data_IF_393861720851
#
_entry.id   IF_393861720851
#
_cell.length_a   1.000
_cell.length_b   1.000
_cell.length_c   1.000
_cell.angle_alpha   90.00
_cell.angle_beta   90.00
_cell.angle_gamma   90.00
#
_symmetry.space_group_name_H-M   'P 1'
#
loop_
_entity.id
_entity.type
_entity.pdbx_description
1 polymer ?
#
# COMPACT_ATOMS: atom_id res chain seq x y z
N UNK A 1 -10.49 -15.42 -6.57
CA UNK A 1 -9.56 -14.26 -5.90
C UNK A 1 -10.17 -13.18 -6.49
N UNK A 2 -10.57 -12.10 -5.61
CA UNK A 2 -11.36 -11.11 -6.08
C UNK A 2 -10.22 -9.78 -6.84
N UNK A 3 -9.93 -10.16 -7.98
CA UNK A 3 -9.00 -8.75 -9.06
C UNK A 3 -9.63 -7.98 -9.16
N UNK A 4 -10.86 -7.65 -8.91
CA UNK A 4 -11.75 -6.65 -9.59
C UNK A 4 -11.66 -5.54 -8.66
N UNK A 5 -11.70 -6.31 -6.99
CA UNK A 5 -11.66 -5.41 -6.07
C UNK A 5 -10.50 -4.19 -6.04
N UNK A 6 -8.90 -5.28 -6.58
CA UNK A 6 -7.81 -4.82 -6.28
C UNK A 6 -7.73 -3.94 -6.95
N UNK A 7 -8.08 -4.19 -8.49
CA UNK A 7 -8.37 -2.88 -9.76
C UNK A 7 -8.51 -1.51 -8.91
N UNK A 8 -9.73 -2.01 -8.58
CA UNK A 8 -10.99 -0.49 -8.44
C UNK A 8 -10.37 0.39 -7.16
N UNK A 9 -9.23 -0.41 -5.80
CA UNK A 9 -8.58 0.05 -5.21
C UNK A 9 -7.48 0.48 -5.89
N UNK A 10 -7.02 -0.21 -6.83
CA UNK A 10 -5.31 0.78 -7.69
C UNK A 10 -5.88 1.95 -8.68
N UNK A 11 -6.95 1.70 -9.10
CA UNK A 11 -7.34 3.08 -9.84
C UNK A 11 -8.13 3.92 -9.12
N UNK A 12 -8.13 4.04 -7.93
CA UNK A 12 -8.64 5.03 -7.05
C UNK A 12 -8.20 5.96 -6.44
N UNK A 13 -7.70 7.24 -6.67
CA UNK A 13 -6.91 8.10 -6.23
C UNK A 13 -6.83 8.02 -5.04
N UNK A 14 -5.53 8.41 -4.06
CA UNK A 14 -5.85 9.09 -2.80
C UNK A 14 -3.80 8.96 -3.03
N UNK A 15 -3.15 10.40 -2.42
CA UNK A 15 -2.02 10.59 -1.71
C UNK A 15 -1.82 10.59 -0.46
N UNK A 16 -0.85 10.69 -0.18
CA UNK A 16 -0.41 10.89 1.59
C UNK A 16 -1.63 12.15 2.10
N UNK A 17 -2.33 12.11 2.87
CA UNK A 17 -3.25 13.19 3.22
C UNK A 17 -4.40 13.40 2.72
N UNK A 18 -4.74 12.71 1.71
CA UNK A 18 -6.14 12.89 0.42
C UNK A 18 -6.37 11.27 0.04
N UNK A 19 -6.41 10.57 1.35
CA UNK A 19 -7.47 9.21 0.82
C UNK A 19 -8.72 8.80 1.10
N UNK A 20 -9.38 10.07 1.14
CA UNK A 20 -10.59 9.46 1.20
C UNK A 20 -11.73 9.15 0.34
N UNK A 21 -11.03 9.09 -0.45
CA UNK A 21 -12.11 8.16 -2.07
C UNK A 21 -11.72 6.63 -1.71
N UNK A 22 -10.52 6.35 -1.10
CA UNK A 22 -10.24 4.56 -0.75
C UNK A 22 -10.29 4.20 0.32
N UNK A 23 -10.46 5.04 1.20
CA UNK A 23 -11.49 4.98 2.43
C UNK A 23 -12.92 4.51 2.15
N UNK A 24 -13.31 5.76 1.49
CA UNK A 24 -14.85 5.34 1.45
C UNK A 24 -15.00 4.06 0.29
N UNK A 25 -13.95 3.46 -0.41
CA UNK A 25 -14.08 2.15 -1.05
C UNK A 25 -14.38 1.39 0.06
N UNK A 26 -13.32 1.32 0.97
CA UNK A 26 -13.14 -0.08 1.83
C UNK A 26 -14.10 -0.06 2.83
N UNK A 27 -14.58 1.25 3.12
CA UNK A 27 -15.84 1.45 4.41
C UNK A 27 -16.99 0.52 3.70
N UNK A 28 -17.24 0.73 2.23
CA UNK A 28 -18.26 -0.03 1.79
C UNK A 28 -18.12 -1.46 1.75
N UNK A 29 -16.48 -2.13 1.28
CA UNK A 29 -16.51 -3.26 1.04
C UNK A 29 -16.31 -4.03 2.33
N UNK A 30 -15.82 -3.36 3.46
CA UNK A 30 -15.67 -3.94 4.96
C UNK A 30 -17.16 -4.21 5.72
N UNK A 31 -18.55 -3.57 5.15
CA UNK A 31 -19.30 -3.54 5.78
C UNK A 31 -19.72 -5.08 5.82
N UNK A 32 -20.11 -5.04 7.64
CA UNK A 32 -20.78 -6.94 8.12
C UNK A 32 -19.59 -7.54 8.01
N UNK A 33 -17.91 -6.91 7.97
CA UNK A 33 -17.14 -7.98 8.04
C UNK A 33 -16.55 -7.82 9.87
N UNK A 34 -16.73 -6.68 10.23
CA UNK A 34 -16.15 -6.13 11.51
C UNK A 34 -17.18 -5.76 12.14
N UNK A 35 -17.07 -5.92 13.97
CA UNK A 35 -18.13 -5.24 14.43
C UNK A 35 -18.00 -3.85 14.78
N UNK A 36 -17.01 -3.50 14.87
CA UNK A 36 -16.58 -1.89 14.93
C UNK A 36 -15.95 -1.35 13.95
N UNK A 37 -15.84 0.30 13.51
CA UNK A 37 -14.72 0.57 12.65
C UNK A 37 -15.35 2.25 12.64
N UNK A 38 -14.40 2.98 12.79
CA UNK A 38 -14.17 4.42 12.82
C UNK A 38 -12.84 4.52 12.18
N UNK A 39 -13.10 6.14 11.97
CA UNK A 39 -11.91 7.01 11.51
C UNK A 39 -11.10 7.78 12.35
N UNK A 40 -10.26 7.88 12.66
CA UNK A 40 -8.97 8.90 13.42
C UNK A 40 -9.03 10.24 12.78
N UNK A 41 -8.43 11.02 14.05
CA UNK A 41 -8.13 12.30 13.34
C UNK A 41 -6.85 12.16 12.17
N UNK A 42 -6.33 11.36 12.00
CA UNK A 42 -5.13 11.42 10.28
C UNK A 42 -5.71 10.97 9.44
N UNK A 43 -7.26 10.03 9.48
CA UNK A 43 -7.84 9.85 8.40
C UNK A 43 -8.13 8.09 8.36
N UNK A 44 -7.20 7.62 9.10
CA UNK A 44 -6.89 6.29 8.85
C UNK A 44 -8.45 5.20 9.97
N UNK A 45 -8.22 4.55 9.07
CA UNK A 45 -9.89 3.50 8.97
C UNK A 45 -9.39 2.21 9.95
N UNK A 46 -9.93 2.45 11.18
CA UNK A 46 -9.66 1.64 11.99
C UNK A 46 -11.00 0.64 12.40
N UNK A 47 -10.61 -0.62 12.21
CA UNK A 47 -12.12 -1.70 12.03
C UNK A 47 -11.44 -3.09 12.75
N UNK A 48 -12.58 -3.40 14.07
CA UNK A 48 -12.06 -4.44 15.05
C UNK A 48 -13.53 -5.11 14.48
N UNK A 49 -12.66 -6.50 15.20
CA UNK A 49 -13.50 -7.48 15.16
C UNK A 49 -13.27 -8.84 16.08
N UNK A 50 -13.83 -8.91 17.09
CA UNK A 50 -14.15 -9.23 17.94
C UNK A 50 -13.82 -10.70 18.28
N UNK A 51 -13.29 -11.89 19.22
CA UNK A 51 -13.44 -12.85 18.77
C UNK A 51 -14.82 -13.54 18.66
N UNK A 52 -14.22 -14.24 18.20
CA UNK A 52 -15.30 -15.43 17.35
C UNK A 52 -15.44 -17.13 17.93
N UNK A 53 -16.41 -17.41 18.48
CA UNK A 53 -16.33 -18.89 18.83
C UNK A 53 -16.69 -19.65 16.95
N UNK A 54 -17.20 -20.95 17.42
CA UNK A 54 -17.42 -21.68 15.80
C UNK A 54 -18.62 -21.19 15.42
N UNK A 55 -18.75 -20.95 14.05
CA UNK A 55 -20.05 -20.33 13.30
C UNK A 55 -19.73 -19.15 13.48
N UNK A 56 -18.96 -18.10 13.79
CA UNK A 56 -18.93 -17.14 13.74
C UNK A 56 -19.28 -15.99 14.55
N UNK A 57 -19.92 -16.39 15.89
CA UNK A 57 -20.24 -16.10 17.14
C UNK A 57 -19.21 -15.05 17.81
N UNK A 58 -20.14 -14.35 18.30
CA UNK A 58 -18.98 -13.49 19.24
C UNK A 58 -18.39 -14.24 20.66
N UNK A 59 -17.02 -14.84 20.68
CA UNK A 59 -17.29 -15.42 21.76
C UNK A 59 -17.23 -14.45 23.42
N UNK A 60 -17.93 -14.56 24.60
CA UNK A 60 -17.95 -14.37 25.47
C UNK A 60 -16.59 -14.69 26.15
N UNK A 61 -15.63 -13.90 26.82
CA UNK A 61 -14.45 -14.60 27.33
C UNK A 61 -13.88 -13.29 29.03
N UNK A 62 -13.74 -14.59 29.73
CA UNK A 62 -13.40 -13.98 30.95
C UNK A 62 -12.21 -12.81 31.05
N UNK A 63 -11.29 -13.15 29.96
CA UNK A 63 -9.64 -12.75 29.61
C UNK A 63 -10.09 -11.63 28.95
N UNK A 64 -9.19 -10.47 29.13
CA UNK A 64 -8.58 -9.69 27.94
C UNK A 64 -8.04 -10.35 27.04
N UNK A 65 -8.50 -9.98 25.39
CA UNK A 65 -8.03 -10.76 24.13
C UNK A 65 -7.10 -10.61 24.19
N UNK A 66 -5.99 -11.32 23.22
CA UNK A 66 -4.48 -10.77 22.84
C UNK A 66 -5.40 -9.88 21.88
N UNK A 67 -4.63 -8.90 21.08
CA UNK A 67 -5.02 -7.51 20.04
C UNK A 67 -4.37 -8.02 19.20
N UNK A 68 -4.46 -8.42 17.66
CA UNK A 68 -3.86 -8.50 16.71
C UNK A 68 -4.54 -7.43 15.79
N UNK A 69 -3.01 -6.63 15.43
CA UNK A 69 -3.27 -5.73 14.37
C UNK A 69 -2.71 -5.62 13.04
N UNK A 70 -3.28 -5.31 12.11
CA UNK A 70 -3.10 -5.82 10.50
C UNK A 70 -3.05 -4.70 10.17
N UNK A 71 -1.76 -3.64 9.64
CA UNK A 71 -1.39 -2.61 8.76
C UNK A 71 -1.51 -2.53 7.63
N UNK A 72 -2.41 -1.58 6.92
CA UNK A 72 -2.39 -1.64 5.63
C UNK A 72 -2.96 -0.08 4.90
N UNK A 73 -1.60 0.29 4.35
CA UNK A 73 -1.81 1.60 4.06
C UNK A 73 -2.42 1.98 2.81
N UNK A 74 -3.33 3.08 2.74
CA UNK A 74 -4.01 3.51 1.88
C UNK A 74 -3.74 4.31 0.85
N UNK A 75 -2.58 5.07 1.01
CA UNK A 75 -2.04 6.38 -0.11
C UNK A 75 -1.02 5.84 -0.95
N UNK A 76 -1.15 6.02 -2.00
CA UNK A 76 -0.03 5.90 -2.99
C UNK A 76 0.91 7.25 -3.55
N UNK A 77 1.75 6.63 -3.67
CA UNK A 77 2.95 7.89 -4.34
C UNK A 77 1.93 8.68 -5.31
N UNK A 78 2.11 10.17 -4.94
CA UNK A 78 1.58 11.46 -6.22
C UNK A 78 2.06 12.35 -5.73
N UNK A 79 1.78 13.56 -6.14
CA UNK A 79 2.27 14.89 -6.05
C UNK A 79 0.80 15.84 -5.08
N UNK A 80 1.48 17.18 -4.81
CA UNK A 80 0.93 18.09 -4.58
C UNK A 80 1.09 19.09 -5.56
N UNK A 81 0.09 19.83 -6.18
CA UNK A 81 -0.12 21.11 -7.27
C UNK A 81 0.92 22.28 -5.86
N UNK A 82 2.02 22.73 -6.57
CA UNK A 82 2.69 23.45 -5.74
C UNK A 82 2.91 25.10 -6.29
N UNK A 83 2.04 25.28 -7.63
CA UNK A 83 1.67 26.80 -8.78
C UNK A 83 1.38 26.12 -9.95
N UNK A 84 1.01 27.04 -10.16
CA UNK A 84 -0.31 27.08 -11.75
C UNK A 84 0.48 28.86 -12.27
N UNK A 85 1.19 28.65 -12.99
CA UNK A 85 2.07 29.70 -13.49
C UNK A 85 0.94 30.66 -14.59
N UNK A 86 1.64 31.59 -15.13
CA UNK A 86 1.08 32.53 -15.71
C UNK A 86 0.41 32.28 -17.47
N UNK A 87 1.08 30.93 -17.75
CA UNK A 87 0.64 30.03 -19.19
C UNK A 87 -0.29 29.42 -18.87
N UNK A 88 -0.51 28.99 -17.80
CA UNK A 88 -1.16 27.88 -17.23
C UNK A 88 -0.89 26.40 -16.86
N UNK A 89 0.57 26.47 -16.47
CA UNK A 89 1.73 25.19 -16.44
C UNK A 89 1.14 25.08 -15.02
N UNK A 90 1.11 23.73 -14.66
CA UNK A 90 0.60 23.27 -13.25
C UNK A 90 2.19 22.67 -13.03
N UNK A 91 2.81 23.11 -11.84
CA UNK A 91 3.66 23.00 -11.56
C UNK A 91 3.64 22.14 -9.73
N UNK A 92 4.49 21.25 -9.69
CA UNK A 92 4.27 19.76 -8.65
C UNK A 92 5.13 19.62 -7.74
N UNK A 93 5.34 19.13 -6.31
CA UNK A 93 6.06 18.44 -5.49
C UNK A 93 5.60 16.62 -5.50
N UNK A 94 6.43 16.43 -5.30
CA UNK A 94 6.29 14.95 -4.96
C UNK A 94 5.70 14.87 -3.25
N UNK A 95 4.70 13.60 -2.95
CA UNK A 95 4.63 12.89 -1.77
C UNK A 95 4.86 11.76 -2.34
N UNK A 96 5.41 11.06 -1.50
CA UNK A 96 6.21 9.83 -1.54
C UNK A 96 7.52 9.86 -2.36
N UNK A 97 8.33 9.01 -3.15
CA UNK A 97 9.82 8.43 -3.71
C UNK A 97 9.09 8.47 -5.00
N UNK A 98 9.76 9.17 -5.88
CA UNK A 98 10.21 8.87 -6.98
C UNK A 98 11.38 8.96 -7.63
N UNK A 99 12.06 8.10 -9.02
CA UNK A 99 12.31 8.52 -10.24
C UNK A 99 12.27 9.12 -11.29
N UNK A 100 12.89 10.01 -11.25
CA UNK A 100 12.52 11.17 -12.12
C UNK A 100 12.52 10.61 -13.79
N UNK A 101 12.97 9.34 -13.74
CA UNK A 101 13.09 8.85 -15.14
C UNK A 101 11.77 8.05 -15.33
N UNK A 102 11.33 7.94 -14.51
CA UNK A 102 10.18 7.32 -14.46
C UNK A 102 8.87 8.25 -14.66
N UNK A 103 9.25 9.35 -14.68
CA UNK A 103 7.92 10.87 -15.19
C UNK A 103 7.88 11.03 -16.36
N UNK A 104 8.69 11.03 -17.48
CA UNK A 104 8.62 11.22 -18.58
C UNK A 104 7.08 10.44 -19.22
N UNK A 105 6.90 11.91 -20.01
CA UNK A 105 5.22 11.22 -20.71
C UNK A 105 4.36 10.51 -20.01
N UNK A 106 4.18 10.77 -19.15
CA UNK A 106 2.87 10.12 -18.15
C UNK A 106 1.66 10.88 -18.72
N UNK A 107 0.72 10.24 -18.37
CA UNK A 107 -0.96 10.87 -18.19
C UNK A 107 -1.10 10.79 -16.59
N UNK A 108 -1.64 11.60 -16.35
CA UNK A 108 -2.09 12.00 -14.94
C UNK A 108 -3.38 12.62 -14.59
N UNK A 109 -3.94 12.31 -13.40
CA UNK A 109 -5.50 12.95 -13.14
C UNK A 109 -5.11 13.93 -12.03
N UNK A 110 -5.40 14.90 -12.47
CA UNK A 110 -5.72 16.20 -11.42
C UNK A 110 -6.97 16.45 -10.35
N UNK A 111 -6.55 16.17 -9.60
CA UNK A 111 -7.71 16.01 -8.67
C UNK A 111 -8.13 17.26 -7.87
N UNK A 112 -8.86 17.90 -8.22
CA UNK A 112 -9.70 19.02 -7.57
C UNK A 112 -10.99 19.25 -6.90
N UNK A 113 -10.85 20.04 -6.37
CA UNK A 113 -12.54 20.53 -5.60
C UNK A 113 -13.85 20.54 -6.74
N UNK A 114 -13.01 20.93 -7.98
CA UNK A 114 -14.11 21.55 -9.17
C UNK A 114 -13.73 20.27 -9.98
N UNK A 115 -14.14 19.17 -9.38
CA UNK A 115 -13.55 17.48 -10.33
C UNK A 115 -12.45 17.53 -10.98
N UNK A 116 -12.43 16.22 -11.22
CA UNK A 116 -10.68 15.71 -11.76
C UNK A 116 -10.63 16.00 -13.25
N UNK A 117 -9.41 16.53 -13.60
CA UNK A 117 -8.76 16.68 -14.97
C UNK A 117 -7.50 15.58 -15.78
N UNK A 118 -8.16 15.00 -16.65
CA UNK A 118 -7.03 14.28 -16.97
C UNK A 118 -5.81 15.23 -17.76
N UNK A 119 -4.77 14.90 -17.54
CA UNK A 119 -3.64 16.25 -17.89
C UNK A 119 -2.17 14.76 -18.71
N UNK A 120 -1.30 15.58 -18.68
CA UNK A 120 -0.12 14.94 -19.09
C UNK A 120 1.62 15.45 -18.57
N UNK A 121 2.16 14.89 -17.86
CA UNK A 121 3.10 15.65 -17.05
C UNK A 121 4.25 15.12 -18.10
N UNK A 122 5.55 15.81 -18.17
CA UNK A 122 6.30 16.30 -18.92
C UNK A 122 7.64 16.83 -18.14
N UNK A 123 8.86 16.90 -18.29
CA UNK A 123 9.95 17.81 -18.11
C UNK A 123 9.66 18.98 -18.87
N UNK A 124 10.14 20.12 -17.92
CA UNK A 124 10.88 21.66 -19.28
C UNK A 124 12.07 21.23 -19.44
N UNK A 125 11.81 22.16 -20.56
CA UNK A 125 12.90 22.09 -21.27
C UNK A 125 12.79 22.39 -22.81
N UNK A 126 13.82 22.22 -23.71
CA UNK A 126 13.71 21.66 -24.69
C UNK A 126 13.70 20.63 -25.23
N UNK A 127 12.50 20.02 -26.45
CA UNK A 127 12.51 19.22 -27.29
C UNK A 127 13.96 18.32 -27.41
N UNK A 128 13.76 17.31 -27.78
CA UNK A 128 15.17 16.49 -27.81
C UNK A 128 15.84 16.84 -29.47
N UNK A 129 14.98 17.30 -30.28
CA UNK A 129 15.08 17.88 -31.85
C UNK A 129 15.87 18.92 -32.04
N UNK A 130 16.03 20.05 -30.81
CA UNK A 130 16.77 21.21 -30.61
C UNK A 130 17.52 21.34 -29.14
N UNK A 131 17.90 20.27 -28.56
CA UNK A 131 18.59 20.19 -27.45
C UNK A 131 20.00 19.92 -27.82
N UNK A 132 21.14 20.44 -27.06
CA UNK A 132 22.28 20.89 -26.88
C UNK A 132 22.37 18.83 -26.38
N UNK A 133 23.40 17.95 -27.14
CA UNK A 133 24.52 17.03 -26.46
C UNK A 133 24.44 16.72 -24.87
N UNK A 134 24.91 17.44 -24.22
CA UNK A 134 24.97 18.23 -22.71
C UNK A 134 23.38 17.71 -22.24
N UNK A 135 22.17 18.40 -22.49
CA UNK A 135 20.46 18.80 -21.96
C UNK A 135 20.67 17.08 -22.56
N UNK A 136 20.19 16.70 -23.51
CA UNK A 136 19.52 15.22 -23.41
C UNK A 136 20.11 14.24 -22.64
N UNK A 137 22.07 14.53 -22.31
CA UNK A 137 21.95 13.80 -21.30
C UNK A 137 21.68 13.90 -19.91
N UNK A 138 21.11 14.87 -19.56
CA UNK A 138 20.61 15.41 -18.40
C UNK A 138 19.39 14.72 -17.47
N UNK A 139 19.35 13.58 -16.57
CA UNK A 139 18.31 13.57 -15.93
C UNK A 139 17.49 14.97 -15.59
N UNK A 140 16.20 15.23 -15.32
CA UNK A 140 15.62 16.45 -14.72
C UNK A 140 15.14 15.77 -13.23
N UNK A 141 15.10 16.91 -12.49
CA UNK A 141 14.54 16.83 -11.24
C UNK A 141 13.35 17.31 -11.55
N UNK A 142 12.88 16.00 -9.71
CA UNK A 142 10.92 16.17 -10.43
C UNK A 142 10.35 17.23 -9.89
N UNK A 143 11.33 18.67 -9.50
CA UNK A 143 10.30 19.94 -9.68
C UNK A 143 10.70 20.35 -10.55
N UNK A 144 11.27 19.98 -11.88
CA UNK A 144 11.62 20.43 -13.19
C UNK A 144 10.34 19.93 -14.21
N UNK A 145 9.31 18.68 -13.53
CA UNK A 145 8.02 18.42 -14.17
C UNK A 145 6.82 19.64 -14.08
N UNK A 146 6.00 19.42 -15.05
CA UNK A 146 4.62 20.24 -15.11
C UNK A 146 4.00 19.37 -15.68
N UNK A 147 2.53 19.86 -15.45
CA UNK A 147 1.35 19.12 -16.27
C UNK A 147 0.45 19.93 -16.99
N UNK A 148 0.35 19.46 -18.11
CA UNK A 148 -0.91 19.97 -19.15
C UNK A 148 -2.02 19.72 -19.23
N UNK A 149 -3.06 20.02 -18.77
CA UNK A 149 -4.67 19.27 -19.01
C UNK A 149 -5.38 20.32 -20.36
N UNK A 150 -4.72 20.89 -21.21
CA UNK A 150 -5.38 21.22 -22.23
C UNK A 150 -6.46 22.84 -22.40
N UNK A 151 -6.49 22.86 -20.79
CA UNK A 151 -7.18 24.12 -20.90
C UNK A 151 -6.30 25.64 -21.10
N UNK A 152 -7.06 26.45 -21.43
CA UNK A 152 -6.49 28.10 -21.44
C UNK A 152 -5.89 28.55 -20.13
N UNK A 153 -5.05 29.33 -20.02
CA UNK A 153 -4.65 29.46 -18.39
C UNK A 153 -5.14 30.28 -17.72
N UNK A 154 -6.29 31.17 -17.80
CA UNK A 154 -7.34 31.48 -17.20
C UNK A 154 -8.50 30.77 -16.75
N UNK A 155 -8.28 29.50 -17.69
CA UNK A 155 -9.69 28.64 -16.89
C UNK A 155 -8.69 27.23 -15.90
N UNK A 156 -7.21 27.56 -16.12
CA UNK A 156 -6.59 26.40 -15.11
C UNK A 156 -6.67 27.44 -14.14
N UNK A 157 -6.25 28.53 -13.94
CA UNK A 157 -6.02 29.10 -12.45
C UNK A 157 -7.50 29.37 -12.07
N UNK A 158 -8.24 29.17 -12.13
CA UNK A 158 -9.87 29.15 -11.99
C UNK A 158 -10.32 27.94 -11.44
N UNK A 159 -9.51 26.57 -12.14
CA UNK A 159 -9.62 25.45 -11.23
C UNK A 159 -9.00 24.55 -11.07
N UNK A 160 -7.69 24.85 -11.01
CA UNK A 160 -6.63 24.55 -9.95
C UNK A 160 -5.98 25.36 -9.65
N UNK A 161 -5.67 25.02 -8.16
CA UNK A 161 -5.06 25.67 -6.92
C UNK A 161 -4.10 24.76 -6.20
N UNK A 162 -3.36 25.66 -5.75
CA UNK A 162 -2.13 25.05 -5.00
C UNK A 162 -2.85 24.58 -3.61
N UNK A 163 -2.20 22.64 -3.51
CA UNK A 163 -3.14 22.02 -2.67
C UNK A 163 -3.87 21.10 -3.18
N UNK A 164 -3.97 20.91 -4.37
CA UNK A 164 -4.77 20.34 -5.45
C UNK A 164 -3.58 18.94 -5.25
N UNK A 165 -3.99 17.75 -5.47
CA UNK A 165 -3.22 16.10 -5.47
C UNK A 165 -3.49 16.33 -6.94
N UNK A 166 -2.55 15.42 -7.12
CA UNK A 166 -2.33 14.58 -8.55
C UNK A 166 -1.54 13.07 -8.43
N UNK A 167 -2.66 12.25 -9.27
CA UNK A 167 -1.94 10.93 -9.23
C UNK A 167 -1.89 10.75 -10.62
N UNK A 168 -0.41 9.96 -10.56
CA UNK A 168 -0.63 8.72 -12.06
C UNK A 168 -1.88 7.95 -12.73
N UNK A 169 -2.02 8.18 -13.86
CA UNK A 169 -3.53 7.55 -14.78
C UNK A 169 -3.67 6.80 -15.58
N UNK A 170 -3.35 5.41 -15.22
CA UNK A 170 -3.02 4.54 -16.33
C UNK A 170 -3.91 3.27 -15.39
N UNK A 171 -4.58 2.42 -16.35
CA UNK A 171 -5.26 1.37 -15.96
C UNK A 171 -4.84 -0.27 -15.59
N UNK A 172 -5.47 -0.76 -14.27
CA UNK A 172 -4.88 -1.55 -14.18
C UNK A 172 -5.45 -3.06 -15.17
N UNK A 173 -4.13 -3.72 -15.68
CA UNK A 173 -4.28 -5.05 -16.38
C UNK A 173 -3.83 -6.66 -16.34
N UNK A 174 -4.72 -7.63 -16.27
CA UNK A 174 -4.04 -8.53 -16.31
C UNK A 174 -3.09 -9.21 -17.20
N UNK A 175 -2.25 -9.85 -16.86
CA UNK A 175 -1.35 -10.51 -18.28
C UNK A 175 -0.99 -11.92 -17.17
N UNK A 176 -1.86 -12.97 -17.66
CA UNK A 176 -2.10 -14.14 -17.28
C UNK A 176 -1.78 -14.49 -15.77
N UNK A 177 -0.93 -14.81 -15.12
CA UNK A 177 -0.97 -14.71 -13.69
C UNK A 177 -0.45 -13.78 -12.70
N UNK A 178 -0.38 -12.29 -13.58
CA UNK A 178 0.44 -11.26 -13.16
C UNK A 178 -0.89 -10.24 -12.79
N UNK A 179 -0.98 -9.18 -12.40
CA UNK A 179 -1.81 -7.80 -12.02
C UNK A 179 -0.91 -6.79 -12.25
N UNK A 180 -0.82 -6.07 -13.29
CA UNK A 180 -0.18 -4.46 -13.31
C UNK A 180 -1.04 -3.75 -13.24
N UNK A 181 -0.22 -2.62 -12.30
CA UNK A 181 -1.19 -1.31 -12.03
C UNK A 181 -0.25 -0.51 -11.25
N UNK A 182 -0.36 1.10 -11.38
CA UNK A 182 0.05 2.02 -10.22
C UNK A 182 -0.53 1.36 -8.95
N UNK A 183 0.10 1.57 -7.31
CA UNK A 183 -0.76 2.02 -6.80
C UNK A 183 -0.60 0.22 -6.10
N UNK A 184 -0.20 -0.62 -6.66
CA UNK A 184 -0.20 -1.96 -6.10
C UNK A 184 0.30 -1.87 -4.71
N UNK A 185 1.79 -0.95 -4.78
CA UNK A 185 2.26 -0.39 -3.04
C UNK A 185 1.21 1.09 -2.86
N UNK A 186 0.16 0.67 -1.70
CA UNK A 186 -0.03 -0.56 -1.34
C UNK A 186 -1.41 -0.95 -0.95
N UNK A 187 -2.24 -0.80 -2.40
CA UNK A 187 -3.46 -1.23 -2.09
C UNK A 187 -3.39 -2.82 -1.93
N UNK A 188 -2.27 -3.39 -2.38
CA UNK A 188 -2.29 -4.97 -1.81
C UNK A 188 -2.73 -5.20 -0.62
N UNK A 189 -1.79 -4.20 0.36
CA UNK A 189 -2.37 -4.05 1.75
C UNK A 189 -3.37 -4.40 1.77
N UNK A 190 -4.68 -3.30 1.36
CA UNK A 190 -5.78 -2.74 1.70
C UNK A 190 -6.61 -4.28 1.13
N UNK A 191 -6.07 -4.97 -0.15
CA UNK A 191 -6.85 -5.93 -0.36
C UNK A 191 -6.65 -7.44 0.44
N UNK A 192 -5.28 -7.30 0.86
CA UNK A 192 -5.09 -8.24 1.96
C UNK A 192 -5.92 -7.91 3.16
N UNK A 193 -5.98 -6.87 3.80
CA UNK A 193 -6.88 -6.57 5.21
C UNK A 193 -8.26 -7.13 4.83
N UNK A 194 -8.94 -6.85 3.36
CA UNK A 194 -10.41 -7.04 3.55
C UNK A 194 -10.42 -8.65 3.08
N UNK A 195 -9.90 -9.18 2.10
CA UNK A 195 -9.61 -10.80 1.80
C UNK A 195 -9.31 -11.60 3.21
N UNK A 196 -8.26 -11.60 3.77
CA UNK A 196 -7.82 -12.31 4.76
C UNK A 196 -8.95 -12.29 5.52
N UNK A 197 -9.96 -11.29 6.20
CA UNK A 197 -10.69 -11.27 7.28
C UNK A 197 -12.35 -11.85 6.02
N UNK A 198 -12.62 -11.73 4.76
CA UNK A 198 -13.28 -13.16 4.29
C UNK A 198 -12.62 -14.00 4.09
N UNK A 199 -11.58 -14.19 4.03
CA UNK A 199 -11.78 -15.66 3.94
C UNK A 199 -11.40 -16.81 5.39
N UNK A 200 -11.23 -15.91 6.10
CA UNK A 200 -11.20 -16.67 7.65
C UNK A 200 -12.28 -16.74 8.31
N UNK A 201 -13.51 -15.73 7.62
CA UNK A 201 -15.02 -16.31 7.43
C UNK A 201 -15.55 -17.55 7.04
N UNK A 202 -15.46 -17.76 5.30
CA UNK A 202 -15.73 -18.56 4.99
C UNK A 202 -14.89 -19.94 5.22
N UNK A 203 -13.79 -19.78 5.98
CA UNK A 203 -13.10 -21.14 6.87
C UNK A 203 -14.10 -21.66 7.43
N UNK A 204 -14.83 -20.64 8.75
CA UNK A 204 -16.30 -21.04 9.86
C UNK A 204 -15.02 -21.37 10.76
N UNK A 205 -13.62 -21.13 10.96
CA UNK A 205 -12.78 -20.94 12.14
C UNK A 205 -13.21 -19.94 12.86
N UNK A 206 -13.15 -20.84 14.32
CA UNK A 206 -12.94 -19.45 15.40
C UNK A 206 -11.48 -19.07 15.56
N UNK A 207 -11.63 -17.90 16.45
CA UNK A 207 -10.61 -17.27 16.80
C UNK A 207 -10.64 -16.45 17.87
N UNK A 208 -9.35 -16.79 19.23
CA UNK A 208 -9.61 -16.14 20.60
C UNK A 208 -9.23 -14.39 20.45
N UNK A 209 -8.30 -14.26 19.62
CA UNK A 209 -7.69 -12.45 19.54
C UNK A 209 -8.92 -11.83 19.01
N UNK A 210 -8.63 -10.77 19.11
CA UNK A 210 -9.31 -9.52 18.67
C UNK A 210 -8.55 -9.38 17.68
N UNK A 211 -9.29 -8.98 16.46
CA UNK A 211 -8.47 -8.74 15.06
C UNK A 211 -8.78 -7.30 15.14
N UNK A 212 -8.18 -6.64 14.60
CA UNK A 212 -8.00 -4.67 14.29
C UNK A 212 -7.25 -4.69 12.91
N UNK A 213 -7.81 -4.39 11.90
CA UNK A 213 -7.23 -3.95 10.43
C UNK A 213 -7.60 -2.70 10.40
N UNK A 214 -6.20 -1.91 10.58
CA UNK A 214 -6.12 -0.38 10.31
C UNK A 214 -5.44 -0.37 8.84
N UNK A 215 -6.41 0.72 8.30
CA UNK A 215 -6.25 1.13 6.62
C UNK A 215 -5.59 2.64 6.84
N UNK A 216 -4.41 2.58 7.16
CA UNK A 216 -3.41 3.46 7.40
C UNK A 216 -3.05 4.27 6.40
N UNK A 217 -3.03 6.01 6.89
CA UNK A 217 -2.87 7.07 6.07
C UNK A 217 -1.40 7.61 6.37
N UNK A 218 -0.42 8.47 4.74
CA UNK A 218 0.80 8.92 4.96
C UNK A 218 1.94 7.47 5.09
N UNK A 219 1.76 6.77 5.02
CA UNK A 219 2.61 5.88 4.82
C UNK A 219 3.94 6.23 4.15
N UNK A 220 4.02 6.66 2.96
CA UNK A 220 4.86 6.81 2.10
C UNK A 220 5.86 7.89 2.23
N UNK A 221 5.11 9.49 3.59
CA UNK A 221 5.98 10.04 3.74
C UNK A 221 6.56 9.85 5.27
N UNK A 222 6.73 8.52 5.58
CA UNK A 222 7.17 8.05 7.20
C UNK A 222 6.28 7.70 8.23
N UNK A 223 5.25 6.53 7.94
CA UNK A 223 4.39 5.67 8.38
C UNK A 223 3.36 6.49 9.50
N UNK A 224 2.92 7.39 9.24
CA UNK A 224 2.36 8.79 10.07
C UNK A 224 0.99 8.06 10.56
N UNK A 225 0.44 7.64 10.01
CA UNK A 225 -1.36 6.77 10.32
C UNK A 225 -0.86 5.80 10.70
N UNK A 226 -0.22 4.62 10.97
CA UNK A 226 0.31 3.90 11.34
C UNK A 226 0.90 4.09 13.34
N UNK A 227 1.95 4.78 13.18
CA UNK A 227 2.12 5.58 14.57
C UNK A 227 0.68 6.12 15.28
N UNK A 228 -0.21 6.58 14.86
CA UNK A 228 -1.37 7.47 15.54
C UNK A 228 -2.03 5.91 16.22
N UNK A 229 -2.72 5.26 14.70
CA UNK A 229 -3.70 4.19 14.68
C UNK A 229 -2.72 2.97 15.90
N UNK A 230 -1.62 2.39 15.89
CA UNK A 230 -0.87 1.60 16.90
C UNK A 230 -1.01 2.34 18.44
N UNK A 231 -0.66 3.61 18.38
CA UNK A 231 -0.56 4.01 19.58
C UNK A 231 -2.25 4.17 20.40
N UNK A 232 -3.36 4.40 19.37
CA UNK A 232 -4.26 3.99 20.04
C UNK A 232 -4.77 2.88 20.13
N UNK A 233 -4.09 1.46 19.20
CA UNK A 233 -4.73 0.34 19.59
C UNK A 233 -4.03 -0.36 20.45
N UNK A 234 -2.93 0.23 20.91
CA UNK A 234 -1.65 -0.80 21.71
C UNK A 234 -2.00 -2.43 21.47
N UNK A 235 -1.57 -2.69 19.73
CA UNK A 235 -1.62 -4.46 19.83
C UNK A 235 -0.64 -5.25 20.96
N UNK A 236 -0.93 -6.49 20.82
CA UNK A 236 -0.09 -7.41 21.47
C UNK A 236 0.62 -7.89 20.79
N UNK A 237 0.20 -7.82 19.29
CA UNK A 237 1.00 -8.39 18.09
C UNK A 237 0.91 -7.26 16.64
N UNK A 238 1.78 -6.84 15.86
CA UNK A 238 1.58 -6.26 14.83
C UNK A 238 2.23 -6.71 13.90
N UNK A 239 0.90 -6.92 12.15
CA UNK A 239 1.20 -7.55 11.27
C UNK A 239 1.26 -6.34 9.98
N UNK A 240 2.75 -5.56 9.86
CA UNK A 240 2.61 -5.17 8.75
C UNK A 240 2.11 -5.48 7.09
N UNK A 241 1.95 -5.29 6.55
CA UNK A 241 1.39 -5.78 5.50
C UNK A 241 1.74 -4.89 4.12
N UNK A 242 2.84 -5.33 3.35
CA UNK A 242 3.28 -4.48 2.73
C UNK A 242 3.94 -5.13 0.97
N UNK A 243 4.30 -4.56 0.22
CA UNK A 243 5.10 -5.07 -0.81
C UNK A 243 6.30 -4.96 -0.74
N UNK A 244 7.55 -5.67 -1.44
CA UNK A 244 8.49 -5.80 -1.59
C UNK A 244 9.04 -5.66 -2.62
N UNK A 245 10.78 -5.73 -2.83
CA UNK A 245 11.56 -5.57 -4.03
C UNK A 245 10.97 -7.46 -4.52
N UNK A 246 10.42 -7.68 -6.13
CA UNK A 246 11.10 -8.96 -7.04
C UNK A 246 12.11 -8.44 -7.68
N UNK A 247 12.99 -9.15 -7.85
CA UNK A 247 14.21 -8.97 -8.13
C UNK A 247 14.53 -10.30 -8.87
N UNK A 248 13.32 -10.68 -9.46
CA UNK A 248 14.10 -11.87 -10.79
C UNK A 248 13.37 -11.25 -12.10
N UNK A 249 14.17 -9.63 -12.22
CA UNK A 249 14.57 -9.13 -13.73
C UNK A 249 15.67 -9.26 -14.06
N UNK A 250 15.67 -8.75 -15.79
CA UNK A 250 17.23 -8.74 -16.25
C UNK A 250 18.14 -7.92 -14.81
N UNK A 251 19.55 -8.14 -14.68
CA UNK A 251 20.47 -7.31 -14.13
C UNK A 251 20.21 -7.03 -13.02
N UNK A 252 20.03 -7.94 -11.82
CA UNK A 252 19.90 -8.32 -10.66
C UNK A 252 20.63 -9.45 -10.35
N UNK A 253 21.74 -8.95 -9.72
CA UNK A 253 22.52 -10.56 -9.32
C UNK A 253 21.88 -11.34 -8.11
N UNK A 254 22.06 -12.45 -7.79
CA UNK A 254 21.27 -13.49 -7.26
C UNK A 254 21.34 -13.47 -5.48
N UNK A 255 22.42 -12.81 -5.26
CA UNK A 255 22.84 -12.53 -4.07
C UNK A 255 22.17 -11.15 -3.41
N UNK A 256 21.26 -10.19 -4.20
CA UNK A 256 20.53 -9.14 -4.38
C UNK A 256 19.50 -9.49 -4.20
N UNK A 257 18.99 -10.49 -4.62
CA UNK A 257 17.22 -11.29 -4.92
C UNK A 257 16.64 -11.04 -3.53
N UNK A 258 15.54 -10.19 -3.20
CA UNK A 258 14.45 -10.15 -1.97
C UNK A 258 13.50 -11.63 -2.53
N UNK A 259 13.12 -11.19 -3.46
CA UNK A 259 11.76 -12.16 -4.04
C UNK A 259 11.77 -12.49 -5.42
N UNK A 260 11.02 -13.36 -5.72
CA UNK A 260 10.74 -14.11 -6.92
C UNK A 260 9.10 -14.50 -7.11
N UNK A 261 8.85 -13.87 -8.20
CA UNK A 261 7.35 -14.44 -8.47
C UNK A 261 7.00 -15.67 -8.37
N UNK A 262 5.49 -15.97 -7.77
CA UNK A 262 5.11 -17.15 -8.03
C UNK A 262 5.96 -18.28 -7.12
N UNK A 263 6.94 -18.19 -6.03
CA UNK A 263 7.28 -18.81 -5.21
C UNK A 263 6.58 -18.41 -3.49
N UNK A 264 5.70 -17.73 -3.72
CA UNK A 264 4.58 -17.47 -2.37
C UNK A 264 5.02 -15.81 -2.07
N UNK A 265 4.49 -16.04 -0.47
CA UNK A 265 4.37 -14.33 0.06
C UNK A 265 5.94 -14.65 0.21
N UNK A 266 6.18 -13.32 0.92
CA UNK A 266 7.65 -12.32 1.43
C UNK A 266 7.20 -12.67 2.99
N UNK A 267 7.66 -13.46 3.86
CA UNK A 267 8.24 -13.68 5.09
C UNK A 267 9.25 -12.34 5.65
N UNK A 268 8.87 -11.42 6.17
CA UNK A 268 9.80 -10.36 5.88
C UNK A 268 10.54 -10.68 7.16
N UNK A 269 12.16 -10.57 7.33
CA UNK A 269 12.66 -10.47 8.76
C UNK A 269 13.52 -9.13 8.79
N UNK A 270 13.75 -9.20 8.23
CA UNK A 270 14.54 -6.91 8.40
C UNK A 270 14.35 -6.14 6.83
N UNK A 271 13.57 -4.62 7.23
CA UNK A 271 14.18 -3.80 6.17
C UNK A 271 15.26 -2.60 7.42
N UNK A 272 15.16 -1.75 6.81
CA UNK A 272 15.83 -0.37 7.03
C UNK A 272 15.07 0.61 8.25
N UNK A 273 13.52 -0.18 8.79
CA UNK A 273 12.69 0.77 9.89
C UNK A 273 12.73 -0.33 10.86
N UNK A 274 12.69 -1.84 10.33
CA UNK A 274 11.70 -2.98 11.36
C UNK A 274 12.50 -4.23 11.13
N UNK A 275 12.66 -4.76 12.29
CA UNK A 275 12.85 -6.17 12.32
C UNK A 275 12.09 -6.76 13.11
N UNK A 276 11.14 -7.92 12.39
CA UNK A 276 10.27 -9.29 12.96
C UNK A 276 10.59 -9.66 14.08
N UNK A 277 9.57 -10.17 14.76
CA UNK A 277 9.81 -10.83 16.30
C UNK A 277 10.29 -12.43 15.48
N UNK A 278 11.42 -13.32 16.44
CA UNK A 278 11.65 -13.96 15.88
C UNK A 278 10.68 -15.20 15.92
N UNK A 279 9.79 -15.44 16.92
CA UNK A 279 9.36 -16.30 17.49
C UNK A 279 8.13 -16.05 17.06
N UNK A 280 7.52 -15.29 16.47
CA UNK A 280 6.49 -14.84 15.35
C UNK A 280 6.87 -15.37 13.71
N UNK A 281 7.96 -15.19 13.37
CA UNK A 281 8.97 -15.64 11.90
C UNK A 281 8.66 -16.71 11.69
N UNK A 282 8.74 -17.68 13.48
CA UNK A 282 8.84 -19.41 13.46
C UNK A 282 7.25 -19.91 13.26
N UNK A 283 6.02 -18.91 14.10
CA UNK A 283 4.63 -19.71 14.01
C UNK A 283 4.11 -19.07 12.41
N UNK A 284 4.81 -18.26 11.68
CA UNK A 284 3.99 -17.80 10.80
C UNK A 284 4.43 -19.40 9.89
N UNK A 285 6.16 -19.61 9.53
CA UNK A 285 5.97 -20.79 9.12
C UNK A 285 5.66 -21.59 9.18
N UNK A 286 5.82 -22.40 10.77
CA UNK A 286 4.44 -23.27 11.12
C UNK A 286 3.35 -23.38 10.43
N UNK A 287 3.05 -22.39 10.42
CA UNK A 287 1.38 -22.44 9.84
C UNK A 287 1.67 -22.71 7.98
N UNK A 288 2.17 -21.72 7.74
CA UNK A 288 2.51 -21.69 6.33
C UNK A 288 3.01 -23.55 6.05
N UNK A 289 4.12 -24.25 6.44
CA UNK A 289 4.26 -25.39 6.04
C UNK A 289 3.29 -26.87 6.49
N UNK A 290 2.19 -25.94 7.32
CA UNK A 290 1.10 -27.15 8.06
C UNK A 290 0.29 -27.16 7.08
N UNK A 291 -0.67 -25.75 6.67
CA UNK A 291 -1.87 -25.47 5.23
C UNK A 291 -0.57 -25.83 4.07
N UNK A 292 0.46 -25.79 3.86
CA UNK A 292 0.88 -26.46 2.62
C UNK A 292 1.09 -24.75 1.79
N UNK A 293 1.32 -23.83 2.14
CA UNK A 293 1.29 -22.06 1.92
C UNK A 293 2.91 -22.17 1.31
N UNK A 294 2.90 -21.37 0.07
CA UNK A 294 4.31 -20.99 -0.10
C UNK A 294 4.93 -19.76 -0.12
N UNK A 295 6.13 -19.90 0.65
CA UNK A 295 6.49 -18.64 0.98
C UNK A 295 8.46 -18.46 1.00
N UNK A 296 8.57 -16.97 1.25
CA UNK A 296 10.20 -16.78 0.90
C UNK A 296 10.48 -16.23 2.26
N UNK A 297 11.91 -16.26 2.90
CA UNK A 297 12.20 -15.21 3.40
C UNK A 297 12.87 -14.07 2.97
N UNK A 298 12.79 -13.24 3.28
CA UNK A 298 13.05 -11.47 2.93
C UNK A 298 13.84 -10.33 3.62
N UNK A 299 14.93 -10.08 3.11
CA UNK A 299 15.29 -8.95 3.59
C UNK A 299 15.78 -7.85 2.50
N UNK A 300 15.42 -6.52 3.57
CA UNK A 300 15.42 -5.42 2.58
C UNK A 300 16.52 -4.99 2.97
N UNK A 301 17.61 -4.36 2.24
CA UNK A 301 18.72 -3.23 2.67
C UNK A 301 17.70 -2.07 3.36
N UNK A 302 17.06 -1.52 2.83
CA UNK A 302 16.41 -0.04 2.57
C UNK A 302 14.79 -0.07 2.85
N UNK A 303 14.58 0.66 3.11
CA UNK A 303 12.91 0.97 3.37
C UNK A 303 12.41 1.11 4.64
N UNK A 304 10.79 0.72 4.53
CA UNK A 304 10.54 0.06 5.96
C UNK A 304 8.94 0.33 5.21
N UNK A 305 8.18 0.11 6.71
CA UNK A 305 6.88 -0.04 6.60
C UNK A 305 5.99 -0.17 7.96
N UNK A 306 4.56 0.10 7.59
CA UNK A 306 3.76 0.57 9.02
C UNK A 306 3.99 -0.70 10.23
N UNK A 307 4.42 -2.16 9.56
CA UNK A 307 4.81 -2.83 11.09
C UNK A 307 6.14 -2.47 12.29
N UNK A 308 6.81 -1.30 11.72
CA UNK A 308 7.96 -0.78 12.44
C UNK A 308 6.84 0.33 13.45
N UNK A 309 5.37 1.00 13.18
CA UNK A 309 4.78 1.85 13.91
C UNK A 309 4.36 0.87 14.79
N UNK A 310 4.01 -0.45 14.51
CA UNK A 310 3.27 -1.03 15.46
C UNK A 310 3.87 -1.86 16.85
N UNK A 311 5.38 -2.16 16.11
CA UNK A 311 7.12 -2.56 16.99
C UNK A 311 6.79 -1.81 17.90
N UNK A 312 6.43 -0.19 17.59
CA UNK A 312 7.74 0.89 18.33
C UNK A 312 6.21 1.62 19.60
N UNK A 313 5.39 1.34 19.36
CA UNK A 313 3.77 1.74 19.89
C UNK A 313 3.67 1.49 21.54
N UNK A 314 3.69 2.76 21.63
CA UNK A 314 3.33 2.06 23.37
C UNK A 314 4.76 1.93 24.51
N UNK A 315 4.68 0.32 25.08
CA UNK A 315 5.62 -0.11 25.56
C UNK A 315 5.70 -1.37 24.02
N UNK A 316 5.79 -1.00 23.24
CA UNK A 316 5.82 -1.73 22.04
C UNK A 316 4.93 -3.20 22.08
N UNK A 317 5.33 -3.78 20.82
CA UNK A 317 4.59 -4.45 20.57
C UNK A 317 5.08 -6.12 19.76
N UNK A 318 5.35 -7.28 19.40
CA UNK A 318 5.34 -8.17 18.71
C UNK A 318 5.17 -7.67 17.59
N UNK A 319 6.09 -7.77 16.49
CA UNK A 319 5.32 -7.29 15.41
C UNK A 319 6.32 -8.46 13.63
N UNK A 320 5.64 -8.10 13.02
CA UNK A 320 6.34 -9.31 11.73
C UNK A 320 5.38 -8.63 10.69
N UNK A 321 6.85 -8.85 9.56
CA UNK A 321 5.82 -7.99 8.09
C UNK A 321 5.74 -9.06 7.18
N UNK A 322 4.74 -9.45 6.79
CA UNK A 322 4.02 -10.24 5.17
C UNK A 322 3.91 -9.19 4.59
N UNK A 323 4.58 -9.40 3.24
CA UNK A 323 5.07 -8.92 2.35
C UNK A 323 4.92 -9.60 0.87
N UNK A 324 4.00 -9.00 -0.18
CA UNK A 324 4.04 -9.20 -1.46
C UNK A 324 5.20 -8.84 -2.69
N UNK A 325 5.91 -9.78 -3.50
CA UNK A 325 6.90 -9.32 -4.14
C UNK A 325 6.14 -8.32 -5.02
N UNK A 326 6.96 -7.62 -5.60
CA UNK A 326 6.58 -6.75 -6.38
C UNK A 326 7.40 -5.95 -7.41
N UNK A 327 7.72 -6.29 -8.76
CA UNK A 327 8.55 -6.00 -9.42
C UNK A 327 8.27 -4.16 -10.43
N UNK A 328 9.09 -3.22 -10.22
CA UNK A 328 8.56 -2.00 -10.70
C UNK A 328 8.15 -0.77 -9.70
N UNK A 329 8.39 -1.32 -8.47
CA UNK A 329 7.65 -0.20 -7.11
C UNK A 329 7.91 1.09 -7.13
N UNK A 330 7.13 1.87 -7.23
CA UNK A 330 7.25 3.40 -7.55
C UNK A 330 7.10 3.63 -8.86
N UNK A 331 6.11 2.90 -9.81
CA UNK A 331 6.33 3.05 -10.94
C UNK A 331 4.70 2.35 -11.53
N UNK A 332 4.15 3.04 -12.88
CA UNK A 332 3.20 2.80 -13.16
C UNK A 332 2.82 1.22 -13.53
N UNK A 333 3.72 0.91 -13.47
CA UNK A 333 3.81 -1.03 -13.94
C UNK A 333 4.04 -1.55 -13.03
N UNK A 334 3.66 -1.31 -11.87
CA UNK A 334 3.90 -2.17 -10.78
C UNK A 334 3.27 -3.33 -10.94
N UNK A 335 3.59 -4.52 -10.72
CA UNK A 335 3.58 -6.00 -11.20
C UNK A 335 3.51 -6.49 -9.52
N UNK A 336 2.45 -7.33 -9.64
CA UNK A 336 2.79 -8.71 -8.82
C UNK A 336 2.23 -9.89 -9.31
N UNK A 337 2.33 -11.14 -8.37
CA UNK A 337 2.14 -12.30 -8.59
C UNK A 337 0.89 -12.76 -7.83
N UNK A 338 -0.48 -13.02 -8.43
CA UNK A 338 -1.76 -13.18 -7.96
C UNK A 338 -1.14 -15.05 -6.84
N UNK A 339 -0.90 -15.53 -7.47
CA UNK A 339 -0.60 -16.49 -6.25
C UNK A 339 0.20 -16.04 -5.21
N UNK A 340 1.18 -14.99 -5.28
CA UNK A 340 1.89 -14.83 -4.25
C UNK A 340 0.70 -14.16 -3.28
N UNK A 341 0.05 -13.07 -3.86
CA UNK A 341 -0.95 -12.39 -3.36
C UNK A 341 -1.80 -13.25 -2.47
N UNK A 342 -2.40 -14.55 -3.27
CA UNK A 342 -3.33 -15.37 -2.76
C UNK A 342 -2.88 -16.13 -1.14
N UNK A 343 -1.11 -16.45 -1.22
CA UNK A 343 -0.56 -16.75 -0.43
C UNK A 343 -0.56 -16.04 1.11
N UNK A 344 -0.28 -14.80 0.73
CA UNK A 344 0.18 -13.88 1.55
C UNK A 344 -2.00 -13.87 2.41
N UNK A 345 -2.78 -13.85 1.76
CA UNK A 345 -4.27 -14.09 2.12
C UNK A 345 -4.29 -15.03 3.23
N UNK A 346 -3.86 -16.53 2.45
CA UNK A 346 -4.05 -17.60 3.26
C UNK A 346 -3.75 -17.71 4.36
N UNK A 347 -2.22 -17.56 4.28
CA UNK A 347 -1.70 -17.37 6.04
C UNK A 347 -2.01 -16.51 7.00
N UNK A 348 -2.28 -15.28 6.54
CA UNK A 348 -3.10 -14.44 7.13
C UNK A 348 -4.23 -15.15 7.95
N UNK A 349 -5.40 -15.60 7.17
CA UNK A 349 -6.08 -16.13 8.00
C UNK A 349 -5.70 -17.21 7.99
N UNK A 350 -5.05 -18.40 8.02
CA UNK A 350 -4.77 -19.51 8.70
C UNK A 350 -4.15 -19.28 10.35
N UNK A 351 -3.13 -18.29 10.22
CA UNK A 351 -2.80 -17.48 11.42
C UNK A 351 -3.67 -17.23 12.81
N UNK A 352 -4.29 -16.41 12.04
CA UNK A 352 -5.41 -15.30 13.19
C UNK A 352 -6.25 -16.50 14.15
N UNK A 353 -6.92 -17.80 13.92
CA UNK A 353 -6.66 -18.78 14.59
C UNK A 353 -6.12 -19.27 15.90
N UNK A 354 -4.75 -19.61 15.76
CA UNK A 354 -3.76 -20.21 16.19
C UNK A 354 -3.46 -18.70 17.44
N UNK A 355 -3.98 -18.17 17.64
CA UNK A 355 -3.41 -16.60 18.86
C UNK A 355 -4.89 -17.02 19.64
N UNK A 356 -3.94 -17.28 20.99
CA UNK A 356 -5.15 -17.35 21.99
C UNK A 356 -4.94 -15.82 22.56
#
# INVERSE_FOLDING_TARGET
MNIDLLKRLCETPGVPGREERVRELIQKEVKGLFDETRVDAMGSLICRRFPRGAKGKVAKGSKKPTVVMLLCHMDEIGFYVSAVDNKGWIWVNPAGGFDARNLFSRRVLVCTDNGDFKGVMNPGGRPIHISSPDERNKVPETKQFFIDIGLPADKVKKTVKVGDFVVMDEPALEMGTKVVSKALDNRVACWLGIEAIRKLDSSGNAHACEVVVAFTTQEEVGLRGAKTASHAVQPDIGIGIDVTLACDTPGVPEEESVTTHGKGFGLHIKDGSFISDKKLVDEFEAVAKKHRIAYQRTILAAGGQDGAAAQQAAAGARAIGIVVGTRYIHTVTEMIDTRDLGAARDVIAAYLPTVD
#
